data_IF_857890514827
#
_entry.id   IF_857890514827
#
_cell.length_a   1.000
_cell.length_b   1.000
_cell.length_c   1.000
_cell.angle_alpha   90.00
_cell.angle_beta   90.00
_cell.angle_gamma   90.00
#
_symmetry.space_group_name_H-M   'P 1'
#
loop_
_entity.id
_entity.type
_entity.pdbx_description
1 polymer ?
#
# COMPACT_ATOMS: atom_id res chain seq x y z
N UNK A 1 16.68 7.29 24.66
CA UNK A 1 15.34 7.57 23.71
C UNK A 1 15.95 7.19 22.33
N UNK A 2 14.94 6.85 21.59
CA UNK A 2 15.12 6.06 20.72
C UNK A 2 15.86 7.34 19.25
N UNK A 3 14.58 8.91 19.27
CA UNK A 3 14.82 9.26 18.20
C UNK A 3 16.54 9.88 18.17
N UNK A 4 16.97 10.08 17.45
CA UNK A 4 18.60 11.20 17.14
C UNK A 4 19.05 12.12 17.63
N UNK A 5 17.72 12.70 17.74
CA UNK A 5 17.54 14.12 18.47
C UNK A 5 17.64 13.92 19.82
N UNK A 6 17.26 12.46 20.14
CA UNK A 6 16.73 12.45 21.76
C UNK A 6 15.34 12.54 21.81
N UNK A 7 14.13 12.30 21.02
CA UNK A 7 13.11 12.49 21.17
C UNK A 7 12.74 11.72 21.49
N UNK A 8 11.47 11.88 21.87
CA UNK A 8 10.44 10.24 21.76
C UNK A 8 9.73 10.16 21.16
N UNK A 9 9.43 8.40 20.73
CA UNK A 9 8.93 8.15 19.63
C UNK A 9 7.26 9.20 19.57
N UNK A 10 7.26 9.74 18.38
CA UNK A 10 5.56 10.67 18.35
C UNK A 10 4.55 10.13 17.87
N UNK A 11 3.06 9.24 18.52
CA UNK A 11 2.17 8.74 17.62
C UNK A 11 1.81 10.01 17.36
N UNK A 12 1.10 9.45 16.27
CA UNK A 12 -0.02 10.23 15.53
C UNK A 12 -0.82 9.82 14.65
N UNK A 13 -1.91 10.39 14.34
CA UNK A 13 -3.47 9.73 13.85
C UNK A 13 -3.51 9.74 12.55
N UNK A 14 -3.61 8.92 12.00
CA UNK A 14 -3.33 8.67 10.69
C UNK A 14 -4.57 7.93 9.92
N UNK A 15 -6.03 8.57 9.52
CA UNK A 15 -7.34 8.06 9.65
C UNK A 15 -7.98 7.14 10.40
N UNK A 16 -7.83 6.19 10.65
CA UNK A 16 -8.58 5.12 11.99
C UNK A 16 -7.25 4.47 13.12
N UNK A 17 -6.00 4.74 12.23
CA UNK A 17 -4.93 4.17 12.73
C UNK A 17 -3.58 5.23 13.21
N UNK A 18 -3.21 5.00 14.38
CA UNK A 18 -1.97 4.96 15.09
C UNK A 18 -1.17 4.91 14.39
N UNK A 19 -0.43 5.83 14.05
CA UNK A 19 1.18 6.00 13.62
C UNK A 19 2.37 6.59 13.97
N UNK A 20 3.42 5.61 14.16
CA UNK A 20 4.51 6.03 14.95
C UNK A 20 5.95 6.65 14.47
N UNK A 21 6.25 7.97 14.35
CA UNK A 21 7.40 8.32 13.72
C UNK A 21 8.54 8.37 15.03
N UNK A 22 10.01 8.33 14.23
CA UNK A 22 10.73 8.29 15.41
C UNK A 22 11.88 8.99 14.60
N UNK A 23 11.95 10.52 14.96
CA UNK A 23 13.04 11.48 14.25
C UNK A 23 14.52 11.12 14.15
N UNK A 24 14.84 11.23 12.80
CA UNK A 24 16.39 11.43 12.66
C UNK A 24 16.24 9.56 12.27
N UNK A 25 14.95 9.30 12.23
CA UNK A 25 14.83 7.59 11.70
C UNK A 25 14.27 7.25 10.94
N UNK A 26 13.67 6.15 10.19
CA UNK A 26 12.69 5.70 9.34
C UNK A 26 12.07 4.48 10.23
N UNK A 27 10.64 4.76 11.13
CA UNK A 27 9.94 3.88 11.51
C UNK A 27 9.05 3.08 10.09
N UNK A 28 9.66 1.93 10.01
CA UNK A 28 9.16 1.46 8.21
C UNK A 28 8.18 0.12 9.25
N UNK A 29 7.03 0.43 9.17
CA UNK A 29 5.90 -0.83 10.20
C UNK A 29 5.59 -1.81 8.41
N UNK A 30 5.88 -3.13 8.52
CA UNK A 30 5.45 -3.41 7.25
C UNK A 30 4.17 -4.14 7.23
N UNK A 31 2.95 -3.99 8.52
CA UNK A 31 1.96 -4.29 8.51
C UNK A 31 0.83 -3.53 7.39
N UNK A 32 1.16 -2.21 7.10
CA UNK A 32 0.79 -1.08 6.31
C UNK A 32 0.63 -1.74 4.58
N UNK A 33 2.56 -1.33 4.13
CA UNK A 33 2.84 -2.26 3.13
C UNK A 33 2.64 -3.70 2.79
N UNK A 34 2.61 -4.30 3.02
CA UNK A 34 1.69 -6.10 3.15
C UNK A 34 0.36 -6.11 2.82
N UNK A 35 -0.25 -5.41 3.42
CA UNK A 35 -1.96 -5.20 3.64
C UNK A 35 -2.17 -4.70 2.14
N UNK A 36 -1.45 -3.62 1.36
CA UNK A 36 -1.44 -3.24 0.42
C UNK A 36 -1.29 -3.58 -0.63
N UNK A 37 0.23 -4.68 -0.39
CA UNK A 37 0.51 -5.36 -1.78
C UNK A 37 0.10 -6.82 -1.90
N UNK A 38 -0.69 -7.70 -1.00
CA UNK A 38 -0.87 -8.74 -1.06
C UNK A 38 -2.24 -9.69 -0.76
N UNK A 39 -2.79 -9.75 -0.84
CA UNK A 39 -4.41 -10.08 -0.62
C UNK A 39 -4.17 -12.13 0.21
N UNK A 40 -4.46 -11.78 1.62
CA UNK A 40 -4.17 -12.86 2.32
C UNK A 40 -5.86 -12.99 3.01
N UNK A 41 -6.15 -13.92 3.56
CA UNK A 41 -7.17 -14.38 4.28
C UNK A 41 -7.09 -13.22 5.70
N UNK A 42 -5.58 -13.96 5.76
CA UNK A 42 -5.07 -13.28 7.61
C UNK A 42 -3.90 -12.78 7.32
N UNK A 43 -3.97 -11.93 8.03
CA UNK A 43 -2.29 -11.04 8.20
C UNK A 43 -1.43 -11.53 9.19
N UNK A 44 -1.24 -12.69 9.87
CA UNK A 44 -0.44 -12.98 10.78
C UNK A 44 0.82 -12.55 10.43
N UNK A 45 1.76 -12.82 11.19
CA UNK A 45 3.04 -12.78 11.04
C UNK A 45 3.52 -14.15 10.29
N UNK A 46 2.86 -15.21 10.81
CA UNK A 46 3.11 -16.51 10.67
C UNK A 46 2.30 -16.40 9.31
N UNK A 47 1.25 -16.04 8.41
CA UNK A 47 1.11 -16.54 7.25
C UNK A 47 1.66 -15.28 6.39
N UNK A 48 1.91 -14.32 6.25
CA UNK A 48 2.95 -13.85 5.25
C UNK A 48 4.04 -14.08 5.27
N UNK A 49 4.75 -14.45 6.67
CA UNK A 49 6.16 -15.23 6.30
C UNK A 49 5.83 -16.59 5.44
N UNK A 50 5.32 -17.49 5.74
CA UNK A 50 4.82 -18.81 4.87
C UNK A 50 4.47 -18.18 3.44
N UNK A 51 3.19 -17.09 2.63
CA UNK A 51 2.98 -16.53 2.01
C UNK A 51 4.03 -16.10 0.84
N UNK A 52 5.51 -15.09 1.89
CA UNK A 52 6.54 -14.46 0.86
C UNK A 52 7.38 -15.56 0.68
N UNK A 53 7.51 -16.66 1.36
CA UNK A 53 9.27 -17.20 1.78
C UNK A 53 8.70 -19.06 1.26
N UNK A 54 7.55 -19.17 1.59
CA UNK A 54 7.04 -20.58 1.41
C UNK A 54 8.02 -21.26 2.60
N UNK A 55 7.83 -21.24 3.32
CA UNK A 55 8.11 -21.59 4.82
C UNK A 55 7.30 -21.54 6.07
N UNK A 56 6.99 -22.56 6.63
CA UNK A 56 5.93 -21.96 7.93
C UNK A 56 7.10 -21.64 8.96
N UNK A 57 5.75 -21.22 10.10
CA UNK A 57 6.51 -20.39 10.70
C UNK A 57 5.67 -21.04 12.57
N UNK A 58 6.03 -21.39 13.60
CA UNK A 58 5.94 -21.81 14.20
C UNK A 58 4.53 -20.33 15.01
N UNK A 59 3.27 -20.70 15.43
CA UNK A 59 3.10 -19.71 16.38
C UNK A 59 2.34 -20.12 18.11
N UNK A 60 3.08 -19.09 18.66
CA UNK A 60 2.79 -19.20 20.14
C UNK A 60 1.58 -18.62 20.58
N UNK A 61 0.95 -18.74 21.52
CA UNK A 61 -0.92 -18.30 21.40
C UNK A 61 -0.74 -17.40 22.83
N UNK A 62 -1.01 -16.23 23.01
CA UNK A 62 -0.51 -15.54 24.36
C UNK A 62 -1.59 -16.26 25.72
N UNK A 63 -2.08 -17.31 25.17
CA UNK A 63 -2.63 -17.90 26.38
C UNK A 63 -1.07 -19.24 27.10
N UNK A 64 -0.84 -19.30 26.15
CA UNK A 64 0.40 -20.69 26.24
C UNK A 64 1.88 -19.54 27.03
N UNK A 65 1.98 -17.93 26.17
CA UNK A 65 2.82 -17.45 26.83
C UNK A 65 2.57 -16.60 28.20
N UNK A 66 1.22 -16.32 28.50
CA UNK A 66 0.85 -16.22 29.87
C UNK A 66 1.31 -17.12 31.16
N UNK A 67 0.68 -18.48 30.51
CA UNK A 67 1.15 -19.32 31.41
C UNK A 67 2.68 -19.57 31.39
N UNK A 68 3.11 -19.81 30.76
CA UNK A 68 4.63 -20.05 30.72
C UNK A 68 5.44 -19.08 31.44
N UNK A 69 5.04 -17.85 31.56
CA UNK A 69 5.04 -16.17 32.55
C UNK A 69 5.17 -16.92 34.34
N UNK A 70 3.61 -17.21 34.09
CA UNK A 70 2.98 -17.39 35.31
C UNK A 70 3.94 -18.72 36.27
N UNK A 71 4.11 -19.79 35.45
CA UNK A 71 4.35 -20.80 36.16
C UNK A 71 6.19 -21.18 36.12
N UNK A 72 6.72 -20.22 35.22
CA UNK A 72 8.08 -20.43 34.76
C UNK A 72 8.76 -21.51 33.97
N UNK A 73 7.87 -22.41 33.63
CA UNK A 73 8.32 -23.44 32.81
C UNK A 73 7.73 -23.07 31.60
N UNK A 74 8.77 -23.54 30.55
CA UNK A 74 9.14 -23.42 28.86
C UNK A 74 8.85 -22.09 28.46
N UNK A 75 9.75 -21.53 29.18
CA UNK A 75 10.21 -20.11 29.10
C UNK A 75 11.40 -20.28 27.71
N UNK A 76 11.68 -21.16 27.56
CA UNK A 76 12.55 -21.09 26.45
C UNK A 76 12.18 -20.85 24.73
N UNK A 77 10.85 -21.78 25.18
CA UNK A 77 10.26 -21.76 23.88
C UNK A 77 9.04 -20.36 23.88
N UNK A 78 8.93 -19.83 24.20
CA UNK A 78 8.27 -18.37 24.00
C UNK A 78 9.86 -17.28 24.30
N UNK A 79 11.04 -17.72 24.55
CA UNK A 79 12.21 -16.86 23.89
C UNK A 79 12.13 -16.93 22.42
N UNK A 80 12.54 -18.61 22.29
CA UNK A 80 12.80 -18.80 20.81
C UNK A 80 11.98 -18.88 19.73
N UNK A 81 10.46 -18.06 19.93
CA UNK A 81 8.96 -17.72 19.65
C UNK A 81 9.35 -15.74 19.17
N UNK A 82 9.61 -15.42 20.16
CA UNK A 82 9.94 -13.85 19.80
C UNK A 82 11.05 -13.75 19.32
N UNK A 83 12.27 -14.38 18.69
CA UNK A 83 13.47 -14.35 18.44
C UNK A 83 13.23 -14.47 17.12
N UNK A 84 12.49 -15.71 16.54
CA UNK A 84 11.90 -15.83 15.61
C UNK A 84 11.08 -14.80 14.75
N UNK A 85 10.13 -14.20 15.65
CA UNK A 85 9.35 -12.65 15.42
C UNK A 85 10.32 -11.43 14.91
N UNK A 86 11.32 -11.49 15.74
CA UNK A 86 12.67 -10.31 15.15
C UNK A 86 12.87 -10.67 13.88
N UNK A 87 13.29 -12.17 13.77
CA UNK A 87 13.90 -12.41 12.67
C UNK A 87 13.40 -12.53 11.62
N UNK A 88 11.89 -13.00 11.46
CA UNK A 88 11.05 -12.67 10.34
C UNK A 88 10.53 -11.29 9.90
N UNK A 89 10.20 -10.29 11.01
CA UNK A 89 10.53 -8.66 11.09
C UNK A 89 11.34 -8.51 10.28
N UNK A 90 12.42 -8.82 9.95
CA UNK A 90 13.80 -8.65 9.60
C UNK A 90 14.04 -8.95 8.24
N UNK A 91 13.85 -10.24 8.38
CA UNK A 91 13.57 -10.84 6.75
C UNK A 91 12.70 -10.32 5.67
N UNK A 92 11.18 -10.14 6.14
CA UNK A 92 10.85 -9.35 5.47
C UNK A 92 10.52 -7.74 5.37
N UNK A 93 11.08 -6.81 6.01
CA UNK A 93 11.98 -6.19 6.31
C UNK A 93 12.58 -5.58 5.21
N UNK A 94 13.51 -6.55 5.26
CA UNK A 94 14.30 -6.75 4.07
C UNK A 94 14.28 -6.96 2.21
N UNK A 95 13.39 -7.79 2.56
CA UNK A 95 12.43 -8.11 1.22
C UNK A 95 11.42 -6.64 0.48
N UNK A 96 10.97 -6.24 1.50
CA UNK A 96 9.76 -4.78 0.97
C UNK A 96 10.30 -3.45 1.14
N UNK A 97 11.18 -3.51 2.23
CA UNK A 97 11.67 -2.00 2.55
C UNK A 97 12.60 -1.46 0.64
N UNK A 98 12.97 -2.34 -0.29
CA UNK A 98 13.22 -1.98 -1.71
C UNK A 98 12.18 -1.35 -2.74
N UNK A 99 11.44 -2.07 -2.31
CA UNK A 99 10.12 -1.67 -3.37
C UNK A 99 9.69 -0.64 -2.54
N UNK A 100 9.44 -0.24 -1.70
CA UNK A 100 8.86 1.22 -0.80
C UNK A 100 9.70 2.65 -1.38
N UNK A 101 11.30 1.65 -1.46
CA UNK A 101 12.27 3.06 -1.91
C UNK A 101 12.10 2.92 -2.61
N UNK A 102 11.60 2.70 -4.13
CA UNK A 102 11.36 2.67 -5.56
C UNK A 102 10.56 3.98 -5.77
N UNK A 103 9.45 3.46 -4.95
CA UNK A 103 8.26 3.96 -4.47
C UNK A 103 8.00 5.54 -4.53
N UNK A 104 8.96 5.87 -2.88
CA UNK A 104 9.34 7.07 -1.82
C UNK A 104 9.68 7.74 -3.31
N UNK A 105 10.63 6.97 -3.82
CA UNK A 105 12.10 7.94 -5.03
C UNK A 105 11.02 8.53 -6.35
N UNK A 106 10.47 7.46 -7.01
CA UNK A 106 9.59 8.02 -8.10
C UNK A 106 8.32 9.01 -7.61
N UNK A 107 7.29 9.09 -6.71
CA UNK A 107 6.60 9.75 -6.19
C UNK A 107 7.00 11.22 -5.09
N UNK A 108 8.39 10.68 -4.73
CA UNK A 108 9.39 12.07 -4.48
C UNK A 108 8.99 12.69 -2.53
N UNK A 109 8.42 11.72 -1.95
CA UNK A 109 8.19 11.78 -0.44
C UNK A 109 8.83 11.13 0.28
N UNK A 110 8.91 11.23 1.47
CA UNK A 110 9.65 10.26 2.41
C UNK A 110 9.33 9.09 2.35
N UNK A 111 10.10 8.12 2.74
CA UNK A 111 9.36 6.39 2.54
C UNK A 111 8.55 6.26 3.83
N UNK A 112 8.08 7.13 4.84
CA UNK A 112 7.74 7.01 5.88
C UNK A 112 6.47 7.26 5.61
N UNK A 113 5.80 8.17 5.22
CA UNK A 113 4.90 8.81 4.56
C UNK A 113 4.39 7.87 3.16
N UNK A 114 5.20 7.10 1.96
CA UNK A 114 4.77 6.91 1.10
C UNK A 114 4.54 5.52 1.56
N UNK A 115 5.22 4.49 2.32
CA UNK A 115 4.45 3.57 3.43
C UNK A 115 3.37 3.17 3.60
N UNK A 116 2.79 4.30 3.90
CA UNK A 116 1.20 4.92 5.01
C UNK A 116 0.11 5.47 4.09
N UNK A 117 1.11 5.38 3.04
CA UNK A 117 -0.41 6.60 2.20
C UNK A 117 -1.01 5.33 1.15
N UNK A 118 -2.33 5.91 0.69
CA UNK A 118 -3.20 5.35 0.01
C UNK A 118 -2.86 5.55 -1.34
N UNK A 119 -2.99 4.87 -2.40
CA UNK A 119 -2.71 4.96 -3.58
C UNK A 119 -2.77 6.31 -4.68
N UNK A 120 -4.34 6.63 -4.35
CA UNK A 120 -4.78 7.73 -4.75
C UNK A 120 -3.83 9.12 -4.24
N UNK A 121 -3.31 9.36 -2.92
CA UNK A 121 -2.46 10.19 -2.33
C UNK A 121 -0.86 10.16 -3.03
N UNK A 122 -0.74 8.98 -3.47
CA UNK A 122 0.90 8.70 -3.77
C UNK A 122 0.45 9.30 -5.64
N UNK A 123 -0.75 9.05 -6.04
CA UNK A 123 -0.78 9.85 -7.34
C UNK A 123 -0.42 11.64 -7.38
N UNK A 124 -1.53 11.81 -6.07
CA UNK A 124 -1.47 13.24 -5.80
C UNK A 124 -0.07 14.22 -5.68
N UNK A 125 0.55 13.61 -4.74
CA UNK A 125 1.97 13.99 -4.72
C UNK A 125 3.10 14.13 -5.74
N UNK A 126 2.53 12.75 -6.78
CA UNK A 126 3.39 12.41 -8.23
C UNK A 126 2.89 13.84 -8.67
N UNK A 127 1.40 14.13 -9.06
CA UNK A 127 1.41 14.92 -9.79
C UNK A 127 1.16 16.47 -9.39
N UNK A 128 1.10 16.66 -7.99
CA UNK A 128 1.71 18.21 -7.58
C UNK A 128 3.35 18.30 -7.40
N UNK A 129 3.82 17.51 -7.36
CA UNK A 129 5.55 17.90 -8.34
C UNK A 129 5.97 17.97 -9.31
N UNK A 130 5.12 16.91 -10.45
CA UNK A 130 5.14 17.30 -11.83
C UNK A 130 4.51 18.35 -12.45
N UNK A 131 3.38 19.46 -11.89
CA UNK A 131 2.98 20.57 -11.73
C UNK A 131 3.69 22.02 -11.50
N UNK A 132 4.44 21.49 -10.53
CA UNK A 132 5.72 22.39 -10.31
C UNK A 132 6.73 22.57 -11.28
N UNK A 133 7.07 21.55 -11.42
CA UNK A 133 7.95 21.12 -12.53
C UNK A 133 7.67 21.62 -14.29
N UNK A 134 6.34 21.62 -14.20
CA UNK A 134 6.24 22.29 -15.54
C UNK A 134 5.18 24.02 -15.18
N UNK A 135 5.77 24.21 -14.58
CA UNK A 135 4.51 25.60 -14.10
C UNK A 135 2.85 25.80 -14.28
N UNK A 136 2.65 24.53 -13.85
CA UNK A 136 0.72 24.10 -13.96
C UNK A 136 0.60 24.57 -12.13
N UNK A 137 -0.72 25.29 -12.50
CA UNK A 137 -1.23 25.24 -11.15
C UNK A 137 -2.17 23.96 -10.90
N UNK A 138 -2.19 23.53 -9.58
CA UNK A 138 -2.92 22.53 -9.06
C UNK A 138 -3.93 22.92 -9.05
N UNK A 139 -4.94 22.46 -9.41
CA UNK A 139 -6.82 22.72 -8.62
C UNK A 139 -6.91 22.35 -7.52
N UNK A 140 -7.47 22.93 -6.66
CA UNK A 140 -8.17 22.96 -5.17
C UNK A 140 -8.76 21.48 -4.78
N UNK A 141 -8.10 20.88 -3.95
CA UNK A 141 -8.95 19.87 -3.03
C UNK A 141 -10.72 20.08 -3.39
N UNK A 142 -12.04 19.23 -3.58
CA UNK A 142 -13.00 19.43 -3.65
C UNK A 142 -13.46 20.03 -2.27
N UNK A 143 -14.41 20.77 -1.90
CA UNK A 143 -15.09 21.13 -0.52
C UNK A 143 -16.33 20.24 -0.48
N UNK A 144 -16.50 20.16 0.90
CA UNK A 144 -17.28 19.09 1.23
C UNK A 144 -18.57 18.96 0.85
N UNK A 145 -19.31 19.73 0.31
CA UNK A 145 -20.48 19.75 -0.73
C UNK A 145 -19.90 19.05 -2.00
N UNK A 146 -19.01 19.63 -3.06
CA UNK A 146 -18.45 18.80 -4.26
C UNK A 146 -18.31 17.50 -3.47
N UNK A 147 -17.51 17.18 -2.38
CA UNK A 147 -17.19 15.60 -1.99
C UNK A 147 -18.07 14.93 -2.13
N UNK A 148 -19.22 15.36 -1.03
CA UNK A 148 -20.73 14.68 -0.95
C UNK A 148 -21.14 14.48 -2.65
N UNK A 149 -20.75 15.14 -3.81
CA UNK A 149 -21.47 15.28 -4.79
C UNK A 149 -21.06 14.27 -5.81
N UNK A 150 -19.76 14.11 -6.10
CA UNK A 150 -18.75 13.51 -6.27
C UNK A 150 -19.16 11.79 -5.48
N UNK A 151 -18.99 11.56 -4.26
CA UNK A 151 -19.67 10.50 -4.14
C UNK A 151 -21.27 9.60 -3.94
N UNK A 152 -21.90 10.33 -4.85
CA UNK A 152 -23.28 10.14 -5.74
C UNK A 152 -23.56 9.82 -7.13
N UNK A 153 -22.07 10.15 -7.62
CA UNK A 153 -22.40 9.86 -9.04
C UNK A 153 -21.36 8.26 -9.06
N UNK A 154 -22.01 7.72 -9.96
CA UNK A 154 -21.97 6.52 -10.45
C UNK A 154 -21.39 6.31 -12.04
N UNK A 155 -20.59 5.51 -12.28
CA UNK A 155 -20.17 5.21 -14.05
C UNK A 155 -20.48 3.86 -13.96
N UNK A 156 -20.48 3.75 -15.43
CA UNK A 156 -20.25 2.17 -15.81
C UNK A 156 -18.90 1.50 -15.85
N UNK A 157 -18.87 0.41 -15.06
CA UNK A 157 -17.43 0.00 -14.81
C UNK A 157 -16.50 -0.92 -16.21
N UNK A 158 -15.81 -2.32 -15.85
CA UNK A 158 -15.19 -2.51 -17.39
C UNK A 158 -16.43 -4.24 -17.22
N UNK A 159 -16.45 -3.99 -18.75
CA UNK A 159 -17.27 -5.45 -19.51
C UNK A 159 -17.02 -6.34 -18.83
N UNK A 160 -18.24 -7.14 -18.21
CA UNK A 160 -17.66 -8.50 -17.65
C UNK A 160 -18.64 -9.59 -18.81
N UNK A 161 -18.06 -10.44 -19.24
CA UNK A 161 -18.69 -11.85 -20.09
C UNK A 161 -18.74 -12.86 -18.32
N UNK A 162 -19.99 -13.19 -18.78
CA UNK A 162 -20.69 -14.44 -17.61
C UNK A 162 -19.92 -15.73 -18.08
N UNK A 163 -19.16 -16.33 -17.78
CA UNK A 163 -18.57 -17.48 -17.16
C UNK A 163 -19.27 -18.72 -17.89
N UNK A 164 -18.72 -19.85 -18.63
CA UNK A 164 -18.93 -21.00 -19.39
C UNK A 164 -19.23 -21.66 -18.30
N UNK A 165 -19.97 -22.18 -17.58
CA UNK A 165 -20.07 -22.90 -16.16
C UNK A 165 -19.95 -24.71 -16.66
N UNK A 166 -18.90 -24.92 -15.92
CA UNK A 166 -17.85 -26.40 -16.40
C UNK A 166 -16.98 -26.42 -15.55
N UNK A 167 -16.30 -28.14 -15.88
CA UNK A 167 -14.56 -27.84 -15.93
C UNK A 167 -14.09 -28.01 -16.70
N UNK A 168 -13.07 -26.99 -17.18
CA UNK A 168 -12.34 -27.14 -18.70
C UNK A 168 -10.97 -27.25 -18.40
N UNK A 169 -10.44 -28.13 -19.54
CA UNK A 169 -8.73 -28.09 -19.57
C UNK A 169 -8.01 -27.20 -20.55
N UNK A 170 -6.89 -27.39 -20.82
CA UNK A 170 -5.96 -26.19 -21.82
C UNK A 170 -6.66 -24.67 -21.33
N UNK A 171 -6.54 -24.08 -21.22
CA UNK A 171 -7.15 -22.53 -20.90
C UNK A 171 -5.86 -21.88 -20.98
N UNK A 172 -6.26 -20.86 -22.11
CA UNK A 172 -4.95 -19.94 -22.08
C UNK A 172 -5.51 -18.87 -21.66
N UNK A 173 -4.70 -17.82 -21.05
CA UNK A 173 -5.28 -16.03 -19.94
C UNK A 173 -4.06 -15.20 -20.95
N UNK A 174 -5.36 -14.75 -21.67
CA UNK A 174 -4.67 -13.43 -22.32
C UNK A 174 -5.23 -11.89 -21.61
N UNK A 175 -4.43 -10.85 -21.55
CA UNK A 175 -4.59 -9.72 -20.94
C UNK A 175 -3.97 -8.82 -22.02
N UNK A 176 -4.67 -7.41 -22.00
CA UNK A 176 -4.26 -6.08 -22.23
C UNK A 176 -2.90 -5.35 -21.21
N UNK A 177 -1.77 -5.47 -21.55
CA UNK A 177 -0.77 -4.35 -21.24
C UNK A 177 -0.99 -3.28 -20.44
N UNK A 178 -1.43 -3.13 -19.46
CA UNK A 178 -1.70 -1.99 -18.58
C UNK A 178 -2.86 -0.82 -19.47
N UNK A 179 -4.19 -1.75 -19.65
CA UNK A 179 -4.99 -1.11 -20.64
C UNK A 179 -5.87 0.05 -20.33
N UNK A 180 -5.73 0.50 -18.98
CA UNK A 180 -6.27 1.69 -19.09
C UNK A 180 -5.40 3.33 -18.93
N UNK A 181 -4.25 3.02 -18.06
CA UNK A 181 -3.05 3.88 -18.99
C UNK A 181 -2.76 4.15 -20.27
N UNK A 182 -2.93 2.63 -21.33
CA UNK A 182 -2.78 2.55 -22.59
C UNK A 182 -3.93 3.94 -23.45
N UNK A 183 -5.05 3.41 -22.76
CA UNK A 183 -6.41 4.30 -23.36
C UNK A 183 -6.20 5.61 -22.75
N UNK A 184 -5.54 5.70 -21.76
CA UNK A 184 -5.04 7.17 -21.46
C UNK A 184 -4.61 8.23 -22.39
N UNK A 185 -3.33 7.67 -22.61
CA UNK A 185 -2.01 7.74 -23.25
C UNK A 185 -2.42 7.93 -24.96
N UNK A 186 -3.17 6.70 -25.37
CA UNK A 186 -3.53 6.39 -26.65
C UNK A 186 -4.44 8.03 -27.39
N UNK A 187 -5.69 7.59 -26.64
CA UNK A 187 -6.90 9.12 -26.74
C UNK A 187 -6.51 10.40 -25.95
N UNK A 188 -5.13 10.58 -25.34
CA UNK A 188 -5.07 11.78 -24.48
C UNK A 188 -6.20 12.45 -23.50
N UNK A 189 -6.72 11.27 -22.87
CA UNK A 189 -7.51 12.18 -22.14
C UNK A 189 -6.94 11.90 -20.63
N UNK A 190 -7.93 13.60 -20.90
CA UNK A 190 -7.31 14.25 -19.17
C UNK A 190 -8.27 15.63 -19.50
N UNK A 191 -8.14 15.98 -17.91
CA UNK A 191 -9.25 17.28 -17.97
C UNK A 191 -8.65 18.22 -18.30
N UNK A 192 -7.98 18.42 -18.97
CA UNK A 192 -6.98 19.90 -19.75
C UNK A 192 -7.32 19.76 -20.91
N UNK A 193 -7.70 18.19 -22.19
CA UNK A 193 -8.20 18.10 -22.84
C UNK A 193 -10.03 17.78 -23.63
N UNK A 194 -10.86 17.98 -22.32
CA UNK A 194 -12.04 17.63 -22.52
C UNK A 194 -12.88 18.62 -22.99
N UNK A 195 -13.63 18.58 -23.98
CA UNK A 195 -14.54 19.29 -24.71
C UNK A 195 -13.73 20.79 -25.23
N UNK A 196 -12.54 21.15 -25.55
CA UNK A 196 -11.78 22.32 -25.58
C UNK A 196 -12.33 22.75 -26.94
N UNK A 197 -12.77 24.26 -26.91
CA UNK A 197 -13.08 24.69 -27.72
C UNK A 197 -12.35 25.00 -29.21
N UNK A 198 -12.68 25.08 -30.39
CA UNK A 198 -11.55 25.27 -31.30
C UNK A 198 -10.40 24.08 -31.74
N UNK A 199 -10.92 22.85 -30.80
CA UNK A 199 -10.03 21.46 -31.16
C UNK A 199 -10.05 20.71 -32.63
N UNK A 200 -8.72 20.93 -33.54
CA UNK A 200 -8.63 20.80 -34.40
C UNK A 200 -8.88 19.42 -34.96
N UNK A 201 -7.97 18.36 -33.81
CA UNK A 201 -8.20 17.15 -33.99
C UNK A 201 -8.71 16.54 -32.73
N UNK A 202 -9.86 15.64 -32.69
CA UNK A 202 -10.86 15.02 -31.92
C UNK A 202 -10.75 13.88 -32.20
N UNK A 203 -10.86 13.30 -33.50
CA UNK A 203 -10.68 12.01 -33.96
C UNK A 203 -9.29 11.29 -33.81
N UNK A 204 -9.50 10.44 -33.24
CA UNK A 204 -8.23 8.97 -33.08
C UNK A 204 -9.24 8.25 -32.83
#
# INVERSE_FOLDING_TARGET
TIGRDGSEPKMQRIGDMTAVEVKGRIHFDLYHVITRTINLPTYTLEAVYEAIFGKPKEKVYADEIAKAWESGENLERVAKYSMEDAKATYELGKEFLPMEIQLSRLVGQPLWDVSRSSTGNLVEWFLLRKAYERNEVAPNKPSEEEYQRRLRESYTGGFVKEPEKGLWENIVYLDFRALYPSIIITHNVSPDTLNLEGCKNYDI
#
